data_IF_690201986256
#
_entry.id   IF_690201986256
#
_cell.length_a   1.000
_cell.length_b   1.000
_cell.length_c   1.000
_cell.angle_alpha   90.00
_cell.angle_beta   90.00
_cell.angle_gamma   90.00
#
_symmetry.space_group_name_H-M   'P 1'
#
loop_
_entity.id
_entity.type
_entity.pdbx_description
1 polymer ?
#
# COMPACT_ATOMS: atom_id res chain seq x y z
N UNK A 1 -3.19 3.99 -24.38
CA UNK A 1 -1.77 4.15 -23.97
C UNK A 1 -1.41 2.41 -24.17
N UNK A 2 -0.34 2.24 -24.76
CA UNK A 2 0.06 0.94 -24.38
C UNK A 2 1.20 0.82 -22.80
N UNK A 3 0.91 -0.01 -22.35
CA UNK A 3 1.68 -0.59 -21.31
C UNK A 3 2.69 -1.28 -21.37
N UNK A 4 3.62 -0.57 -21.84
CA UNK A 4 4.77 -0.85 -21.76
C UNK A 4 5.72 -1.33 -20.64
N UNK A 5 5.36 -2.79 -21.07
CA UNK A 5 5.67 -4.27 -19.66
C UNK A 5 7.67 -3.70 -19.85
N UNK A 6 7.71 -3.07 -18.57
CA UNK A 6 9.39 -3.10 -18.45
C UNK A 6 9.94 -4.86 -18.52
N UNK A 7 11.11 -4.59 -19.63
CA UNK A 7 11.31 -5.96 -20.20
C UNK A 7 11.88 -6.87 -19.09
N UNK A 8 11.31 -7.79 -18.97
CA UNK A 8 11.95 -8.82 -17.97
C UNK A 8 13.23 -9.44 -17.79
N UNK A 9 13.98 -9.20 -19.19
CA UNK A 9 15.71 -8.91 -19.08
C UNK A 9 16.24 -8.15 -18.19
N UNK A 10 15.38 -6.88 -17.30
CA UNK A 10 16.57 -6.34 -16.89
C UNK A 10 16.05 -6.69 -15.26
N UNK A 11 15.52 -7.17 -14.66
CA UNK A 11 15.51 -7.96 -13.78
C UNK A 11 16.18 -9.60 -13.38
N UNK A 12 16.34 -9.99 -14.51
CA UNK A 12 17.09 -11.29 -14.93
C UNK A 12 18.49 -10.89 -14.61
N UNK A 13 19.03 -9.63 -15.43
CA UNK A 13 20.24 -9.33 -15.45
C UNK A 13 20.65 -8.85 -13.94
N UNK A 14 19.77 -8.05 -13.38
CA UNK A 14 19.90 -7.70 -12.22
C UNK A 14 20.54 -9.09 -10.55
N UNK A 15 19.77 -9.97 -11.19
CA UNK A 15 19.62 -11.26 -10.53
C UNK A 15 21.09 -12.18 -10.72
N UNK A 16 21.41 -12.20 -12.04
CA UNK A 16 22.67 -12.53 -12.17
C UNK A 16 23.67 -11.33 -11.53
N UNK A 17 23.74 -10.37 -11.72
CA UNK A 17 24.32 -9.38 -10.86
C UNK A 17 24.93 -10.28 -9.48
N UNK A 18 23.50 -9.84 -8.63
CA UNK A 18 23.65 -10.24 -7.66
C UNK A 18 24.69 -11.76 -7.20
N UNK A 19 24.28 -12.77 -8.14
CA UNK A 19 24.78 -13.77 -7.89
C UNK A 19 26.67 -14.20 -8.40
N UNK A 20 26.74 -13.19 -8.69
CA UNK A 20 28.51 -12.92 -8.96
C UNK A 20 28.99 -11.70 -8.19
N UNK A 21 27.93 -11.28 -7.43
CA UNK A 21 28.26 -10.60 -6.54
C UNK A 21 28.71 -11.41 -4.95
N UNK A 22 27.70 -12.56 -5.02
CA UNK A 22 28.01 -13.06 -3.74
C UNK A 22 29.37 -14.20 -4.32
N UNK A 23 29.73 -14.15 -5.09
CA UNK A 23 30.78 -15.50 -5.24
C UNK A 23 32.12 -14.57 -5.14
N UNK A 24 31.95 -13.02 -4.88
CA UNK A 24 33.39 -12.30 -4.81
C UNK A 24 33.31 -12.26 -3.47
N UNK A 25 32.63 -12.21 -2.52
CA UNK A 25 33.27 -12.54 -0.81
C UNK A 25 33.37 -11.30 -0.27
N UNK A 26 32.37 -10.40 -0.06
CA UNK A 26 32.49 -9.11 0.78
C UNK A 26 32.20 -9.02 2.10
N UNK A 27 33.08 -8.12 2.68
CA UNK A 27 32.66 -7.74 4.25
C UNK A 27 31.69 -6.99 4.79
N UNK A 28 31.85 -6.63 5.83
CA UNK A 28 31.13 -6.01 6.48
C UNK A 28 30.75 -4.25 6.13
N UNK A 29 31.04 -3.75 4.99
CA UNK A 29 30.98 -2.74 4.34
C UNK A 29 30.14 -1.95 3.71
N UNK A 30 29.82 -0.30 4.15
CA UNK A 30 29.69 0.54 4.07
C UNK A 30 28.89 0.20 2.38
N UNK A 31 29.85 -0.13 1.30
CA UNK A 31 29.57 -0.70 -0.19
C UNK A 31 28.15 -1.38 0.00
N UNK A 32 28.82 -2.80 0.93
CA UNK A 32 27.47 -3.39 0.49
C UNK A 32 25.91 -3.13 1.53
N UNK A 33 26.18 -2.03 2.82
CA UNK A 33 25.02 -1.54 2.62
C UNK A 33 24.17 -0.58 1.85
N UNK A 34 25.08 -0.19 1.35
CA UNK A 34 24.15 1.03 -0.17
C UNK A 34 23.74 0.11 -1.35
N UNK A 35 24.24 -0.31 -1.25
CA UNK A 35 24.08 -1.69 -2.75
C UNK A 35 22.49 -2.37 -2.05
N UNK A 36 22.79 -3.15 -1.32
CA UNK A 36 21.56 -3.64 -0.51
C UNK A 36 20.24 -2.51 0.26
N UNK A 37 20.39 -1.15 0.22
CA UNK A 37 19.45 -0.12 0.34
C UNK A 37 19.13 0.11 -0.89
N UNK A 38 19.85 0.45 -1.82
CA UNK A 38 19.43 0.75 -2.99
C UNK A 38 18.57 -0.19 -4.06
N UNK A 39 19.27 -1.54 -3.92
CA UNK A 39 18.44 -2.52 -4.70
C UNK A 39 17.09 -3.33 -4.34
N UNK A 40 17.01 -3.26 -2.68
CA UNK A 40 15.81 -3.55 -2.21
C UNK A 40 15.41 -2.79 -1.28
N UNK A 41 15.61 -1.94 -0.92
CA UNK A 41 14.96 -1.11 0.13
C UNK A 41 14.03 0.07 -0.61
N UNK A 42 14.94 0.88 -1.28
CA UNK A 42 14.93 2.01 -1.74
C UNK A 42 13.72 1.31 -2.82
N UNK A 43 13.68 0.72 -3.42
CA UNK A 43 12.52 0.64 -4.52
C UNK A 43 11.16 -0.04 -4.32
N UNK A 44 11.27 -1.00 -2.94
CA UNK A 44 10.29 -1.22 -2.24
C UNK A 44 9.53 0.21 -1.79
N UNK A 45 10.00 1.33 -0.97
CA UNK A 45 9.69 2.13 -0.73
C UNK A 45 9.16 3.57 -1.89
N UNK A 46 9.26 3.50 -2.70
CA UNK A 46 9.07 4.10 -3.84
C UNK A 46 8.14 3.07 -4.40
N UNK A 47 7.59 2.25 -4.34
CA UNK A 47 6.36 1.45 -4.33
C UNK A 47 5.29 1.62 -3.84
N UNK A 48 5.77 1.90 -2.47
CA UNK A 48 4.62 1.54 -1.39
C UNK A 48 3.84 3.19 -1.33
N UNK A 49 5.16 4.02 -1.67
CA UNK A 49 4.75 5.73 -1.94
C UNK A 49 3.66 5.77 -2.94
N UNK A 50 3.95 4.88 -4.14
CA UNK A 50 3.38 5.29 -4.95
C UNK A 50 1.37 4.79 -4.52
N UNK A 51 1.34 3.63 -4.08
CA UNK A 51 0.55 3.02 -3.40
C UNK A 51 -0.41 4.22 -2.54
N UNK A 52 0.50 4.45 -1.77
CA UNK A 52 -0.07 5.51 -0.62
C UNK A 52 -0.52 6.61 -1.33
N UNK A 53 -0.32 7.11 -1.99
CA UNK A 53 -0.43 8.67 -3.30
C UNK A 53 -1.59 8.07 -3.65
N UNK A 54 -1.81 6.91 -4.39
CA UNK A 54 -2.78 6.71 -4.97
C UNK A 54 -4.16 6.51 -4.02
N UNK A 55 -4.08 6.20 -2.78
CA UNK A 55 -4.96 5.80 -2.05
C UNK A 55 -5.41 7.16 -1.38
N UNK A 56 -4.48 7.77 -1.21
CA UNK A 56 -5.08 9.43 -0.78
C UNK A 56 -5.76 10.00 -2.27
N UNK A 57 -4.98 10.13 -3.24
CA UNK A 57 -5.86 11.19 -4.13
C UNK A 57 -7.61 9.91 -4.52
N UNK A 58 -7.16 8.69 -4.37
CA UNK A 58 -8.83 8.45 -4.84
C UNK A 58 -9.39 9.02 -3.96
N UNK A 59 -8.81 8.73 -2.48
CA UNK A 59 -10.05 9.18 -1.14
C UNK A 59 -10.37 10.74 -1.22
N UNK A 60 -9.97 11.38 -1.72
CA UNK A 60 -9.85 12.97 -1.49
C UNK A 60 -10.86 13.08 -2.95
N UNK A 61 -10.60 12.32 -4.25
CA UNK A 61 -11.72 12.16 -5.69
C UNK A 61 -13.18 11.76 -4.85
N UNK A 62 -13.28 10.67 -4.26
CA UNK A 62 -14.75 10.63 -3.57
C UNK A 62 -15.39 11.75 -2.71
N UNK A 63 -14.27 12.26 -1.97
CA UNK A 63 -14.53 13.20 -1.27
C UNK A 63 -15.34 14.42 -1.82
N UNK A 64 -15.00 14.80 -3.21
CA UNK A 64 -15.01 15.82 -4.17
C UNK A 64 -16.46 15.61 -4.96
N UNK A 65 -16.50 13.98 -5.31
CA UNK A 65 -17.31 13.49 -5.92
C UNK A 65 -18.78 12.95 -5.09
N UNK A 66 -18.52 12.96 -4.08
CA UNK A 66 -20.02 13.22 -2.68
C UNK A 66 -20.28 14.09 -2.45
N UNK A 67 -19.31 15.30 -2.35
CA UNK A 67 -19.76 16.71 -1.98
C UNK A 67 -20.68 17.97 -3.05
N UNK A 68 -20.05 17.39 -4.47
CA UNK A 68 -20.46 18.26 -5.07
C UNK A 68 -21.31 17.04 -5.79
N UNK A 69 -22.00 16.37 -5.65
CA UNK A 69 -23.13 15.17 -6.05
C UNK A 69 -22.87 14.61 -7.57
N UNK A 70 -21.33 14.80 -7.55
CA UNK A 70 -21.14 14.59 -9.36
C UNK A 70 -21.54 13.26 -10.15
N UNK A 71 -22.26 12.52 -8.99
CA UNK A 71 -21.82 10.68 -9.43
C UNK A 71 -22.56 10.15 -8.73
N UNK A 72 -23.54 9.16 -8.93
CA UNK A 72 -24.32 8.37 -8.41
C UNK A 72 -24.08 7.64 -7.35
N UNK A 73 -23.96 6.74 -6.76
CA UNK A 73 -23.43 5.43 -5.43
C UNK A 73 -22.86 4.27 -6.46
N UNK A 74 -23.58 4.34 -7.91
CA UNK A 74 -23.01 3.22 -8.81
C UNK A 74 -22.31 3.52 -9.43
N UNK A 75 -22.42 4.44 -10.01
CA UNK A 75 -21.25 5.50 -10.80
C UNK A 75 -19.69 5.30 -9.84
N UNK A 76 -19.71 5.48 -8.74
CA UNK A 76 -19.20 5.50 -7.37
C UNK A 76 -18.41 4.05 -7.34
N UNK A 77 -19.38 3.62 -6.97
CA UNK A 77 -18.84 2.03 -6.99
C UNK A 77 -17.98 1.34 -7.70
N UNK A 78 -18.57 1.67 -9.15
CA UNK A 78 -17.75 1.02 -10.55
C UNK A 78 -16.19 1.65 -10.75
N UNK A 79 -16.01 3.07 -10.70
CA UNK A 79 -15.07 3.60 -10.48
C UNK A 79 -14.00 3.24 -9.40
N UNK A 80 -14.70 2.86 -8.09
CA UNK A 80 -13.64 2.48 -7.01
C UNK A 80 -13.30 1.04 -7.70
N UNK A 81 -13.57 0.17 -8.36
CA UNK A 81 -13.29 -1.44 -8.72
C UNK A 81 -12.68 -1.40 -10.10
N UNK A 82 -12.81 0.38 -10.93
CA UNK A 82 -11.34 0.31 -11.94
C UNK A 82 -10.17 0.54 -11.35
N UNK A 83 -10.33 1.61 -10.00
CA UNK A 83 -8.85 1.91 -9.69
C UNK A 83 -8.68 0.44 -8.73
N UNK A 84 -9.48 -0.29 -8.21
CA UNK A 84 -8.97 -1.46 -7.57
C UNK A 84 -8.20 -2.40 -8.14
N UNK A 85 -8.54 -2.51 -9.45
CA UNK A 85 -7.83 -3.14 -10.85
C UNK A 85 -6.46 -2.70 -10.89
N UNK A 86 -6.25 -1.51 -11.02
CA UNK A 86 -4.99 -0.43 -11.75
C UNK A 86 -4.09 -0.98 -10.79
N UNK A 87 -4.19 -0.86 -9.92
CA UNK A 87 -2.70 -0.67 -8.79
C UNK A 87 -2.96 -2.33 -8.19
N UNK A 88 -3.34 -3.59 -8.45
CA UNK A 88 -3.34 -4.65 -8.00
C UNK A 88 -2.35 -5.45 -7.95
N UNK A 89 -1.32 -5.47 -9.24
CA UNK A 89 -0.33 -6.17 -9.17
C UNK A 89 0.84 -5.45 -8.04
N UNK A 90 0.82 -4.24 -8.15
CA UNK A 90 2.02 -3.60 -6.91
C UNK A 90 1.70 -3.94 -5.31
N UNK A 91 -0.27 -3.70 -5.27
CA UNK A 91 -0.39 -4.70 -3.46
C UNK A 91 -0.06 -5.88 -3.44
N UNK A 92 0.02 -6.52 -4.27
CA UNK A 92 0.08 -8.10 -4.68
C UNK A 92 1.64 -8.38 -3.90
N UNK A 93 2.38 -7.40 -5.11
CA UNK A 93 4.12 -7.34 -4.79
C UNK A 93 4.07 -7.27 -3.58
N UNK A 94 3.90 -5.95 -3.47
CA UNK A 94 4.39 -5.32 -1.88
C UNK A 94 3.94 -6.22 -0.34
N UNK A 95 2.86 -6.84 -0.66
CA UNK A 95 2.49 -8.02 0.45
C UNK A 95 3.32 -9.10 0.54
N UNK A 96 4.17 -9.73 -0.67
CA UNK A 96 4.46 -10.68 -1.04
C UNK A 96 6.19 -10.48 -0.52
N UNK A 97 6.56 -9.24 -0.45
CA UNK A 97 7.76 -8.49 -0.38
C UNK A 97 8.47 -9.34 0.76
N UNK A 98 7.71 -9.08 1.89
CA UNK A 98 7.80 -9.86 3.01
C UNK A 98 8.81 -11.11 2.99
N UNK A 99 7.92 -12.06 2.71
CA UNK A 99 8.05 -13.38 1.99
C UNK A 99 9.05 -13.76 1.19
N UNK A 100 9.44 -12.61 0.28
CA UNK A 100 10.38 -12.41 -0.50
C UNK A 100 11.77 -12.28 -0.04
N UNK A 101 11.69 -11.13 1.20
CA UNK A 101 12.87 -10.89 1.83
C UNK A 101 13.42 -11.27 2.92
N UNK A 102 12.33 -12.13 3.75
CA UNK A 102 12.93 -13.05 4.99
C UNK A 102 13.43 -14.58 4.65
N UNK A 103 13.03 -14.82 3.37
CA UNK A 103 13.64 -15.96 3.20
C UNK A 103 14.70 -15.85 2.04
N UNK A 104 15.47 -14.30 1.68
CA UNK A 104 16.32 -14.19 0.91
C UNK A 104 17.66 -14.50 1.55
N UNK A 105 17.96 -15.76 1.28
CA UNK A 105 19.80 -16.75 1.29
C UNK A 105 20.54 -15.57 1.74
N UNK A 106 20.76 -13.81 1.06
CA UNK A 106 21.48 -13.02 0.98
C UNK A 106 21.35 -12.36 2.23
N UNK A 107 20.50 -11.74 2.58
CA UNK A 107 19.87 -11.23 4.03
C UNK A 107 20.41 -11.73 5.50
N UNK A 108 20.46 -13.44 5.11
CA UNK A 108 20.69 -14.18 6.04
C UNK A 108 22.17 -14.50 5.94
N UNK A 109 22.81 -14.54 5.47
CA UNK A 109 24.09 -14.29 5.05
C UNK A 109 24.82 -13.11 5.77
N UNK A 110 24.29 -12.35 5.00
CA UNK A 110 24.85 -10.76 4.91
C UNK A 110 24.72 -9.93 6.77
N UNK A 111 23.68 -9.67 6.73
CA UNK A 111 23.40 -8.77 7.79
C UNK A 111 23.13 -8.94 9.29
N UNK A 112 22.62 -10.97 9.28
CA UNK A 112 22.52 -11.42 10.55
C UNK A 112 23.27 -10.86 11.92
N UNK A 113 24.51 -10.86 11.73
CA UNK A 113 25.31 -10.02 12.35
C UNK A 113 25.43 -8.77 12.86
N UNK A 114 24.72 -7.88 11.76
CA UNK A 114 24.01 -6.75 11.69
C UNK A 114 23.22 -6.32 12.35
N UNK A 115 22.89 -6.27 13.81
CA UNK A 115 21.59 -5.70 14.70
C UNK A 115 20.75 -5.21 14.20
N UNK A 116 21.34 -4.17 14.39
CA UNK A 116 20.39 -2.80 13.97
C UNK A 116 20.06 -2.72 12.41
N UNK A 117 20.94 -3.10 11.51
CA UNK A 117 20.15 -2.90 10.08
C UNK A 117 19.61 -4.13 9.90
N UNK A 118 19.61 -5.30 10.60
CA UNK A 118 18.51 -6.51 10.92
C UNK A 118 17.60 -6.12 11.26
N UNK A 119 17.65 -5.35 12.50
CA UNK A 119 16.46 -4.95 13.34
C UNK A 119 15.21 -4.22 12.83
N UNK A 120 16.25 -2.74 11.95
CA UNK A 120 15.41 -2.01 11.16
C UNK A 120 14.89 -2.91 9.71
N UNK A 121 15.48 -3.38 9.19
CA UNK A 121 14.75 -4.23 7.90
C UNK A 121 13.59 -5.30 8.78
N UNK A 122 13.44 -5.92 9.47
CA UNK A 122 12.56 -6.76 9.69
C UNK A 122 11.02 -5.52 10.42
N UNK A 123 11.57 -4.38 11.00
CA UNK A 123 10.87 -3.76 11.43
C UNK A 123 10.01 -3.34 10.19
N UNK A 124 10.64 -2.45 9.01
CA UNK A 124 10.42 -2.02 8.09
C UNK A 124 9.52 -2.84 6.85
N UNK A 125 9.97 -3.89 6.99
CA UNK A 125 8.49 -5.17 6.42
C UNK A 125 7.74 -5.56 7.13
N UNK A 126 7.82 -5.54 8.31
CA UNK A 126 6.16 -5.47 9.75
C UNK A 126 5.50 -4.29 9.21
N UNK A 127 5.89 -3.34 8.81
CA UNK A 127 5.54 -2.00 9.17
C UNK A 127 4.56 -1.89 7.39
N UNK A 128 5.33 -2.28 6.48
CA UNK A 128 4.66 -2.41 4.76
C UNK A 128 3.19 -3.46 4.74
N UNK A 129 3.79 -4.59 6.08
CA UNK A 129 2.75 -5.62 6.13
C UNK A 129 1.75 -4.82 6.72
N UNK A 130 1.63 -4.76 7.64
CA UNK A 130 0.95 -4.13 8.61
C UNK A 130 -0.09 -2.95 7.85
N UNK A 131 0.76 -2.14 7.22
CA UNK A 131 0.16 -0.96 6.29
C UNK A 131 -1.01 -1.77 4.90
N UNK A 132 -0.81 -2.64 4.44
CA UNK A 132 -1.68 -3.64 3.93
C UNK A 132 -2.79 -4.54 4.81
N UNK A 133 -2.15 -5.11 5.66
CA UNK A 133 -3.00 -5.85 7.11
C UNK A 133 -4.27 -4.72 7.88
N UNK A 134 -4.20 -3.47 8.17
CA UNK A 134 -5.11 -3.02 8.35
C UNK A 134 -6.26 -2.44 7.91
N UNK A 135 -6.07 -2.49 6.60
CA UNK A 135 -7.18 -2.33 5.76
C UNK A 135 -8.40 -3.54 5.79
N UNK A 136 -7.98 -4.32 6.56
CA UNK A 136 -8.46 -5.94 7.20
C UNK A 136 -8.96 -5.82 8.39
N UNK A 137 -9.53 -4.60 8.74
CA UNK A 137 -10.71 -4.57 10.06
C UNK A 137 -11.41 -5.72 9.85
N UNK A 138 -11.85 -6.23 8.69
CA UNK A 138 -13.36 -6.82 8.21
C UNK A 138 -12.92 -8.01 7.18
N UNK A 139 -12.03 -9.00 7.17
CA UNK A 139 -12.00 -10.45 6.78
C UNK A 139 -11.28 -10.27 4.79
N UNK A 140 -9.62 -9.94 5.07
CA UNK A 140 -8.74 -9.41 3.90
C UNK A 140 -9.08 -8.63 2.33
N UNK A 141 -9.40 -7.87 3.15
CA UNK A 141 -10.17 -6.64 2.12
C UNK A 141 -9.14 -5.70 1.52
N UNK A 142 -9.07 -5.14 0.96
CA UNK A 142 -8.28 -3.38 0.26
C UNK A 142 -9.01 -2.98 0.75
N UNK A 143 -8.35 -1.90 1.45
CA UNK A 143 -8.96 -0.37 1.51
C UNK A 143 -10.27 -0.07 0.30
N UNK A 144 -10.11 -0.63 -0.79
CA UNK A 144 -11.25 0.24 -2.01
C UNK A 144 -12.06 -1.33 -2.04
N UNK A 145 -11.88 -2.34 -1.48
CA UNK A 145 -12.88 -3.21 -0.89
C UNK A 145 -13.93 -2.75 0.11
N UNK A 146 -13.25 -2.29 1.35
CA UNK A 146 -13.94 -1.64 2.46
C UNK A 146 -14.69 -0.28 1.89
N UNK A 147 -14.18 0.70 1.27
CA UNK A 147 -14.76 1.80 0.59
C UNK A 147 -16.10 1.00 -0.46
N UNK A 148 -16.13 0.33 -1.17
CA UNK A 148 -17.15 -0.02 -1.90
C UNK A 148 -18.50 -0.87 -0.64
N UNK A 149 -17.95 -1.75 0.61
CA UNK A 149 -18.56 -2.41 0.96
C UNK A 149 -19.66 -1.15 1.71
N UNK A 150 -18.99 -0.11 2.00
CA UNK A 150 -19.53 1.07 2.77
C UNK A 150 -20.40 1.45 1.86
N UNK A 151 -20.00 1.70 0.58
CA UNK A 151 -21.05 2.57 -0.28
C UNK A 151 -22.71 1.77 -0.61
N UNK A 152 -22.35 0.59 -0.82
CA UNK A 152 -22.91 -0.61 -1.49
C UNK A 152 -24.03 -0.65 0.13
N UNK A 153 -23.60 -0.87 1.30
CA UNK A 153 -24.41 -0.96 2.50
C UNK A 153 -25.15 0.57 3.00
N UNK A 154 -24.68 1.64 2.48
CA UNK A 154 -24.97 3.12 2.55
C UNK A 154 -26.89 2.93 1.04
N UNK A 155 -26.53 2.67 0.26
CA UNK A 155 -27.48 1.86 -0.84
C UNK A 155 -28.83 1.26 -0.56
N UNK A 156 -27.99 0.05 0.03
CA UNK A 156 -28.92 -1.07 0.65
C UNK A 156 -29.73 -0.31 1.62
N UNK A 157 -29.40 0.20 2.40
CA UNK A 157 -30.72 1.20 3.38
C UNK A 157 -31.07 2.32 2.99
N UNK A 158 -30.41 3.07 1.37
CA UNK A 158 -32.16 3.96 1.01
C UNK A 158 -32.74 3.19 0.80
N UNK A 159 -32.72 1.96 0.10
CA UNK A 159 -33.37 1.12 -0.89
C UNK A 159 -34.72 0.82 0.01
N UNK A 160 -33.83 0.15 1.30
CA UNK A 160 -35.19 -0.63 2.05
C UNK A 160 -36.09 0.08 3.06
N UNK A 161 -35.81 1.28 2.97
CA UNK A 161 -36.96 2.60 3.66
C UNK A 161 -37.27 3.61 2.35
N UNK A 162 -37.72 3.58 1.84
CA UNK A 162 -38.06 5.05 0.58
C UNK A 162 -38.96 5.72 1.01
N UNK A 163 -39.67 5.40 2.35
CA UNK A 163 -41.37 6.07 2.20
C UNK A 163 -41.37 6.67 4.08
N UNK A 164 -39.85 6.65 4.77
CA UNK A 164 -40.50 7.32 6.56
C UNK A 164 -40.06 8.65 6.87
N UNK A 165 -40.16 9.82 6.14
CA UNK A 165 -39.72 10.85 6.32
C UNK A 165 -39.24 12.15 5.47
N UNK A 166 -39.10 13.13 5.72
CA UNK A 166 -38.70 14.45 4.26
C UNK A 166 -37.72 13.75 3.65
N UNK A 167 -37.16 13.48 2.63
CA UNK A 167 -36.49 13.25 2.06
C UNK A 167 -34.75 12.90 1.96
N UNK A 168 -35.12 14.80 2.56
CA UNK A 168 -32.98 15.20 2.93
C UNK A 168 -32.95 14.59 4.15
N UNK A 169 -33.43 14.30 5.32
CA UNK A 169 -32.53 13.72 5.92
C UNK A 169 -32.13 12.70 6.34
N UNK A 170 -32.66 10.99 5.93
CA UNK A 170 -32.26 9.89 5.84
C UNK A 170 -30.75 10.29 4.91
N UNK A 171 -31.20 11.08 4.03
CA UNK A 171 -30.07 10.80 2.10
C UNK A 171 -28.66 11.76 3.28
N UNK A 172 -28.73 13.24 4.16
CA UNK A 172 -28.29 13.41 4.84
C UNK A 172 -27.28 12.53 5.60
N UNK A 173 -27.87 11.34 6.67
CA UNK A 173 -27.47 10.78 7.46
C UNK A 173 -26.20 9.86 6.67
N UNK A 174 -27.19 9.01 5.48
CA UNK A 174 -26.33 7.82 4.67
C UNK A 174 -24.90 8.73 4.41
N UNK A 175 -24.66 9.99 3.98
CA UNK A 175 -23.53 10.63 3.21
C UNK A 175 -23.01 11.24 4.06
N UNK A 176 -23.21 11.44 5.68
CA UNK A 176 -22.34 12.03 6.60
C UNK A 176 -21.21 10.49 6.87
N UNK A 177 -22.12 9.66 7.35
CA UNK A 177 -21.47 8.06 7.43
C UNK A 177 -20.14 7.61 6.59
N UNK A 178 -20.63 7.89 5.34
CA UNK A 178 -19.52 7.24 4.17
C UNK A 178 -18.30 8.05 4.26
N UNK A 179 -18.70 9.80 4.32
CA UNK A 179 -17.18 10.46 4.82
C UNK A 179 -17.15 10.41 5.85
N UNK A 180 -17.32 10.23 6.95
CA UNK A 180 -16.77 9.56 8.16
C UNK A 180 -16.01 8.66 8.07
N UNK A 181 -16.63 7.56 7.35
CA UNK A 181 -15.48 6.55 6.84
C UNK A 181 -14.08 6.34 5.99
N UNK A 182 -14.60 7.45 4.88
CA UNK A 182 -13.83 7.93 4.18
C UNK A 182 -12.42 9.00 4.99
N UNK A 183 -12.73 9.92 5.94
CA UNK A 183 -12.51 10.33 7.30
C UNK A 183 -11.22 9.86 7.69
N UNK A 184 -11.94 8.73 8.35
CA UNK A 184 -11.40 7.50 9.33
C UNK A 184 -10.27 7.04 8.48
N UNK A 185 -10.42 6.32 6.88
CA UNK A 185 -9.11 5.83 6.51
C UNK A 185 -8.70 6.39 5.97
N UNK A 186 -8.55 7.59 6.07
CA UNK A 186 -7.44 8.77 5.87
C UNK A 186 -6.29 8.52 6.81
N UNK A 187 -6.88 8.64 7.80
CA UNK A 187 -6.33 8.92 9.40
C UNK A 187 -5.73 8.01 9.70
N UNK A 188 -6.07 6.84 9.30
CA UNK A 188 -5.56 4.99 9.30
C UNK A 188 -4.62 5.24 8.60
N UNK A 189 -4.67 5.12 7.06
CA UNK A 189 -3.77 4.96 6.01
C UNK A 189 -2.24 6.00 6.35
N UNK A 190 -2.81 7.25 6.79
CA UNK A 190 -1.45 8.12 6.78
C UNK A 190 -0.68 7.80 8.25
N UNK A 191 -1.40 7.53 8.94
CA UNK A 191 -0.56 7.45 10.22
C UNK A 191 0.23 5.72 10.46
N UNK A 192 -0.36 4.79 9.67
CA UNK A 192 0.71 3.76 9.13
C UNK A 192 1.90 3.60 7.84
N UNK A 193 1.45 4.87 7.34
CA UNK A 193 2.93 5.41 6.08
C UNK A 193 3.80 6.10 6.86
N UNK A 194 3.21 6.69 8.17
CA UNK A 194 4.24 7.71 8.81
C UNK A 194 5.36 6.50 9.70
N UNK A 195 4.81 5.16 9.84
CA UNK A 195 5.81 3.94 10.75
C UNK A 195 6.65 3.42 9.29
N UNK A 196 6.25 3.40 8.19
CA UNK A 196 6.86 3.13 7.33
C UNK A 196 8.03 3.79 6.50
N UNK A 197 7.35 5.29 7.19
CA UNK A 197 8.38 6.18 6.75
C UNK A 197 9.97 6.36 7.47
N UNK A 198 8.95 6.43 8.82
CA UNK A 198 10.32 5.71 10.11
C UNK A 198 11.00 4.79 10.07
N UNK A 199 10.85 4.14 9.25
CA UNK A 199 11.59 2.83 9.59
C UNK A 199 12.68 2.74 8.10
N UNK A 200 11.70 3.05 7.09
CA UNK A 200 12.74 3.54 5.99
C UNK A 200 13.93 4.87 5.74
N UNK A 201 13.82 6.10 6.93
CA UNK A 201 14.13 6.58 7.08
C UNK A 201 15.87 6.19 8.35
N UNK A 202 15.34 5.58 9.12
CA UNK A 202 16.25 4.54 10.11
C UNK A 202 17.05 3.89 9.04
N UNK A 203 16.79 2.91 8.27
CA UNK A 203 17.41 1.74 7.19
C UNK A 203 18.46 3.54 6.33
N UNK A 204 17.89 4.20 5.74
CA UNK A 204 18.55 4.54 4.98
C UNK A 204 19.91 5.36 5.77
N UNK A 205 19.48 6.12 6.93
CA UNK A 205 20.71 6.62 7.56
C UNK A 205 22.21 5.44 8.03
N UNK A 206 21.56 4.10 7.80
CA UNK A 206 22.37 2.89 8.93
C UNK A 206 23.45 2.46 7.38
N UNK A 207 23.02 2.87 6.16
CA UNK A 207 23.02 2.23 5.13
C UNK A 207 23.76 3.58 3.89
N UNK A 208 23.73 4.68 4.08
CA UNK A 208 24.15 5.81 3.01
C UNK A 208 24.66 6.64 4.48
#
# INVERSE_FOLDING_TARGET
MPVTMLPWKDIFDSIVAIVKFIKEGYSNTTETRKNYFNNHIEPAYVKIELVHKDYLTTLSMLVKMKKKEQKSNEEVIEWLKERKIEFQTERIRLQKLQSELFNNDYFNKTFKKDTEISKWTVQYLEDIFKYFKQSNYLQDMTWYSYLIQVIESSVALQNSHPESGPAGLHANASSADIFKHIDTTIGVITSQFDFISESYSRLRGLCL
#
